data_IF_766254129591
#
_entry.id   IF_766254129591
#
_cell.length_a   1.000
_cell.length_b   1.000
_cell.length_c   1.000
_cell.angle_alpha   90.00
_cell.angle_beta   90.00
_cell.angle_gamma   90.00
#
_symmetry.space_group_name_H-M   'P 1'
#
loop_
_entity.id
_entity.type
_entity.pdbx_description
1 polymer ?
#
# COMPACT_ATOMS: atom_id res chain seq x y z
N UNK A 1 -18.11 -7.89 -11.22
CA UNK A 1 -17.44 -6.37 -11.50
C UNK A 1 -16.19 -6.32 -12.65
N UNK A 2 -15.01 -6.96 -11.42
CA UNK A 2 -14.11 -6.57 -12.17
C UNK A 2 -13.82 -7.63 -13.43
N UNK A 3 -14.04 -8.78 -13.29
CA UNK A 3 -13.99 -9.73 -14.69
C UNK A 3 -15.20 -9.49 -15.91
N UNK A 4 -16.28 -8.73 -15.50
CA UNK A 4 -17.07 -8.69 -15.97
C UNK A 4 -17.04 -7.48 -16.98
N UNK A 5 -15.87 -6.52 -16.61
CA UNK A 5 -15.02 -5.25 -17.22
C UNK A 5 -16.31 -3.90 -16.28
N UNK A 6 -16.70 -4.03 -15.43
CA UNK A 6 -17.34 -3.19 -14.41
C UNK A 6 -16.48 -2.49 -13.34
N UNK A 7 -15.79 -1.69 -14.52
CA UNK A 7 -14.97 -1.43 -12.95
C UNK A 7 -15.63 -0.21 -12.22
N UNK A 8 -16.85 0.78 -12.36
CA UNK A 8 -17.44 1.72 -11.18
C UNK A 8 -18.14 0.45 -10.01
N UNK A 9 -18.43 -0.66 -10.42
CA UNK A 9 -19.67 -1.79 -9.55
C UNK A 9 -18.09 -2.00 -8.60
N UNK A 10 -16.82 -2.60 -9.23
CA UNK A 10 -15.79 -3.00 -8.72
C UNK A 10 -15.64 -2.38 -7.70
N UNK A 11 -15.39 -0.87 -7.99
CA UNK A 11 -14.67 0.21 -6.86
C UNK A 11 -15.50 0.40 -5.87
N UNK A 12 -16.69 0.58 -6.06
CA UNK A 12 -18.08 0.67 -5.36
C UNK A 12 -17.96 -0.55 -4.34
N UNK A 13 -17.35 -1.70 -4.94
CA UNK A 13 -17.46 -2.88 -3.86
C UNK A 13 -16.05 -3.04 -3.08
N UNK A 14 -15.23 -1.87 -2.67
CA UNK A 14 -13.84 -1.82 -2.29
C UNK A 14 -14.44 -1.11 -0.58
N UNK A 15 -14.86 -0.95 0.06
CA UNK A 15 -14.81 0.57 1.47
C UNK A 15 -13.34 0.69 1.65
N UNK A 16 -13.13 2.07 1.85
CA UNK A 16 -11.90 2.61 2.72
C UNK A 16 -11.25 1.71 3.50
N UNK A 17 -12.18 1.50 4.72
CA UNK A 17 -11.97 0.45 5.76
C UNK A 17 -11.07 -1.00 5.28
N UNK A 18 -11.60 -1.16 3.91
CA UNK A 18 -10.06 -2.38 3.42
C UNK A 18 -8.97 -2.12 2.91
N UNK A 19 -9.43 -0.56 2.50
CA UNK A 19 -7.62 0.32 2.13
C UNK A 19 -6.47 -0.12 3.10
N UNK A 20 -6.90 0.36 4.57
CA UNK A 20 -6.28 0.23 6.06
C UNK A 20 -5.87 -1.17 6.21
N UNK A 21 -6.42 -1.94 5.79
CA UNK A 21 -6.22 -3.81 6.42
C UNK A 21 -5.31 -4.18 5.34
N UNK A 22 -5.11 -3.66 3.36
CA UNK A 22 -4.65 -4.26 2.87
C UNK A 22 -3.25 -3.62 2.36
N UNK A 23 -3.14 -2.23 2.59
CA UNK A 23 -1.90 -1.93 2.02
C UNK A 23 -1.65 -0.66 2.32
N UNK A 24 -0.37 -0.27 2.02
CA UNK A 24 0.41 0.81 2.67
C UNK A 24 0.04 1.97 1.64
N UNK A 25 -0.22 3.23 1.76
CA UNK A 25 -0.60 3.76 0.97
C UNK A 25 -0.58 5.46 1.37
N UNK A 26 -0.50 6.63 0.98
CA UNK A 26 -0.67 8.47 1.45
C UNK A 26 0.45 8.55 1.00
N UNK A 27 0.59 9.84 1.81
CA UNK A 27 2.05 11.10 1.75
C UNK A 27 3.22 10.17 2.50
N UNK A 28 4.68 9.99 2.05
CA UNK A 28 5.58 9.49 3.32
C UNK A 28 5.49 9.35 4.47
N UNK A 29 4.95 10.19 5.05
CA UNK A 29 4.48 10.19 6.75
C UNK A 29 3.52 9.33 7.32
N UNK A 30 2.43 9.61 6.16
CA UNK A 30 1.76 8.53 6.22
C UNK A 30 1.33 7.08 5.77
N UNK A 31 2.41 6.81 5.08
CA UNK A 31 2.48 5.53 4.39
C UNK A 31 3.78 4.91 5.72
N UNK A 32 4.11 5.95 6.39
CA UNK A 32 5.25 5.33 7.24
C UNK A 32 4.68 4.97 8.21
N UNK A 33 3.26 5.30 8.97
CA UNK A 33 2.62 4.79 10.10
C UNK A 33 2.01 3.82 9.70
N UNK A 34 1.63 3.60 8.26
CA UNK A 34 0.49 2.24 7.90
C UNK A 34 1.71 1.17 8.00
N UNK A 35 2.69 1.46 7.57
CA UNK A 35 4.01 0.36 7.10
C UNK A 35 4.37 0.08 8.47
N UNK A 36 4.19 0.44 10.03
CA UNK A 36 4.87 -0.22 11.07
C UNK A 36 3.39 -1.45 11.42
N UNK A 37 2.28 -1.24 11.32
CA UNK A 37 1.11 -1.86 11.45
C UNK A 37 1.93 -3.42 10.39
N UNK A 38 2.69 -3.21 9.68
CA UNK A 38 2.91 -5.07 9.09
C UNK A 38 4.26 -5.07 10.15
N UNK A 39 5.10 -4.24 10.23
CA UNK A 39 6.17 -5.02 11.07
C UNK A 39 5.63 -5.46 12.34
N UNK A 40 4.55 -4.88 12.71
CA UNK A 40 3.93 -5.33 14.18
C UNK A 40 3.82 -7.45 14.33
N UNK A 41 3.63 -7.13 13.64
CA UNK A 41 2.56 -8.40 12.92
C UNK A 41 3.52 -9.83 14.01
N UNK A 42 3.15 -10.43 15.23
CA UNK A 42 4.32 -11.38 15.53
C UNK A 42 4.47 -12.47 14.43
N UNK A 43 5.69 -12.87 14.41
CA UNK A 43 6.57 -13.52 13.01
C UNK A 43 6.77 -13.10 12.01
N UNK A 44 6.64 -11.51 11.74
CA UNK A 44 6.49 -11.64 10.36
C UNK A 44 8.83 -10.75 10.79
N UNK A 45 9.49 -11.23 9.66
CA UNK A 45 10.74 -11.18 9.79
C UNK A 45 11.05 -10.52 8.57
N UNK A 46 10.44 -10.63 7.44
CA UNK A 46 10.86 -8.98 6.81
C UNK A 46 9.56 -8.85 5.39
N UNK A 47 9.78 -7.38 5.45
CA UNK A 47 8.86 -7.01 4.72
C UNK A 47 9.44 -7.04 3.23
N UNK A 48 8.40 -7.00 2.27
CA UNK A 48 8.67 -6.75 0.81
C UNK A 48 7.76 -5.62 0.06
N UNK A 49 8.11 -4.58 0.00
CA UNK A 49 7.97 -3.55 -1.02
C UNK A 49 7.49 -3.77 -2.30
N UNK A 50 6.04 -3.58 -2.29
CA UNK A 50 6.06 -3.64 -4.30
C UNK A 50 5.30 -2.43 -4.54
N UNK A 51 5.60 -1.56 -5.81
CA UNK A 51 4.82 -0.82 -6.01
C UNK A 51 3.76 -0.89 -7.28
N UNK A 52 2.90 0.39 -7.18
CA UNK A 52 1.93 0.18 -7.94
C UNK A 52 1.88 0.09 -9.73
N UNK A 53 1.13 -0.23 -10.00
CA UNK A 53 1.32 -0.53 -11.69
C UNK A 53 1.01 0.84 -12.26
N UNK A 54 2.35 1.77 -12.40
CA UNK A 54 2.02 3.18 -12.74
C UNK A 54 2.84 3.81 -12.35
N UNK A 55 3.25 4.09 -11.06
CA UNK A 55 4.55 4.45 -10.48
C UNK A 55 5.62 5.08 -11.12
N UNK A 56 5.86 6.05 -11.55
CA UNK A 56 7.11 6.50 -11.73
C UNK A 56 8.59 6.51 -10.82
N UNK A 57 9.72 6.67 -11.39
CA UNK A 57 10.87 6.83 -10.36
C UNK A 57 11.08 7.49 -9.37
N UNK A 58 9.98 8.53 -9.15
CA UNK A 58 10.74 9.50 -8.13
C UNK A 58 9.73 8.88 -7.02
N UNK A 59 8.66 8.21 -7.49
CA UNK A 59 7.42 7.92 -6.74
C UNK A 59 7.85 6.58 -5.87
N UNK A 60 8.52 5.54 -6.67
CA UNK A 60 8.89 5.13 -5.83
C UNK A 60 10.44 5.17 -5.59
N UNK A 61 11.38 5.81 -5.43
CA UNK A 61 12.51 6.80 -4.94
C UNK A 61 12.14 6.92 -3.49
N UNK A 62 10.90 8.01 -3.45
CA UNK A 62 10.19 8.45 -2.63
C UNK A 62 9.55 8.04 -1.45
N UNK A 63 8.77 6.61 -1.80
CA UNK A 63 8.44 5.32 -1.07
C UNK A 63 9.52 4.92 -0.47
N UNK A 64 10.66 4.05 -1.37
CA UNK A 64 11.96 3.71 -0.87
C UNK A 64 12.54 4.27 0.27
N UNK A 65 12.70 6.36 -0.13
CA UNK A 65 13.20 6.57 1.33
C UNK A 65 12.19 6.56 2.67
N UNK A 66 11.17 6.86 2.51
CA UNK A 66 10.26 6.99 3.37
C UNK A 66 9.97 5.71 4.27
N UNK A 67 9.96 4.85 3.55
CA UNK A 67 9.96 3.25 4.34
C UNK A 67 11.10 2.42 4.63
N UNK A 68 12.34 3.10 4.73
CA UNK A 68 13.79 2.56 4.86
C UNK A 68 14.00 2.50 6.13
N UNK A 69 14.92 1.64 6.64
CA UNK A 69 15.22 1.64 8.12
C UNK A 69 16.16 2.31 8.42
N UNK A 70 16.19 2.64 9.84
CA UNK A 70 16.57 3.83 10.18
C UNK A 70 18.29 3.45 10.40
#
# INVERSE_FOLDING_TARGET
>A
NWQDGDREAAMAAFPDELLEQLAVWGTPETARAHFERFTDIEGVEAISVSFPRGADLTEIESTMRALAPE
#
